data_IF_766186217369
#
_entry.id   IF_766186217369
#
_cell.length_a   1.000
_cell.length_b   1.000
_cell.length_c   1.000
_cell.angle_alpha   90.00
_cell.angle_beta   90.00
_cell.angle_gamma   90.00
#
_symmetry.space_group_name_H-M   'P 1'
#
loop_
_entity.id
_entity.type
_entity.pdbx_description
1 polymer ?
#
# COMPACT_ATOMS: atom_id res chain seq x y z
N UNK A 1 7.06 -23.61 -30.82
CA UNK A 1 6.63 -22.83 -31.05
C UNK A 1 7.49 -21.25 -30.85
N UNK A 2 7.96 -20.67 -31.53
CA UNK A 2 8.44 -19.35 -31.07
C UNK A 2 7.37 -18.25 -31.27
N UNK A 3 7.12 -17.62 -30.05
CA UNK A 3 6.28 -16.44 -29.94
C UNK A 3 5.28 -16.39 -28.44
N UNK A 4 6.88 -17.05 -27.37
CA UNK A 4 6.15 -16.19 -25.94
C UNK A 4 6.69 -14.63 -25.81
N UNK A 5 5.38 -13.84 -26.64
CA UNK A 5 5.52 -12.42 -26.23
C UNK A 5 5.55 -12.47 -24.15
N UNK A 6 7.34 -12.08 -24.10
CA UNK A 6 7.25 -11.62 -22.60
C UNK A 6 6.38 -10.56 -22.73
N UNK A 7 5.18 -10.23 -21.85
CA UNK A 7 4.40 -9.12 -21.71
C UNK A 7 5.40 -8.56 -20.63
N UNK A 8 5.66 -6.96 -21.36
CA UNK A 8 6.58 -5.84 -20.91
C UNK A 8 5.96 -6.02 -19.10
N UNK A 9 6.78 -5.61 -18.23
CA UNK A 9 6.27 -5.29 -17.16
C UNK A 9 5.50 -3.96 -17.13
N UNK A 10 4.07 -3.71 -16.55
CA UNK A 10 3.45 -2.76 -16.92
C UNK A 10 3.98 -1.92 -15.96
N UNK A 11 3.86 -0.15 -16.45
CA UNK A 11 5.19 1.10 -15.58
C UNK A 11 4.36 0.86 -14.58
N UNK A 12 4.66 0.74 -13.40
CA UNK A 12 4.37 1.11 -11.97
C UNK A 12 3.16 1.72 -11.65
N UNK A 13 3.63 3.33 -12.18
CA UNK A 13 2.37 4.84 -12.36
C UNK A 13 1.19 4.04 -12.72
N UNK A 14 1.15 3.01 -13.80
CA UNK A 14 -0.33 2.70 -14.25
C UNK A 14 -1.00 1.90 -13.34
N UNK A 15 -0.28 0.75 -12.87
CA UNK A 15 -0.40 -0.23 -12.07
C UNK A 15 -1.10 0.42 -10.76
N UNK A 16 -0.64 1.41 -10.16
CA UNK A 16 -1.02 2.32 -8.80
C UNK A 16 -2.06 2.74 -9.32
N UNK A 17 -2.28 3.49 -10.95
CA UNK A 17 -3.82 3.93 -11.03
C UNK A 17 -5.02 3.39 -10.96
N UNK A 18 -4.55 2.21 -11.60
CA UNK A 18 -5.25 0.90 -11.88
C UNK A 18 -6.06 0.20 -10.12
N UNK A 19 -5.07 0.25 -9.53
CA UNK A 19 -5.34 -0.07 -8.37
C UNK A 19 -6.47 0.78 -7.48
N UNK A 20 -5.65 2.64 -7.35
CA UNK A 20 -6.34 3.36 -7.15
C UNK A 20 -7.95 3.21 -7.56
N UNK A 21 -8.01 3.21 -8.47
CA UNK A 21 -9.50 3.26 -9.44
C UNK A 21 -10.57 2.27 -9.18
N UNK A 22 -9.60 0.95 -8.75
CA UNK A 22 -10.57 -0.31 -8.46
C UNK A 22 -11.05 -0.13 -7.41
N UNK A 23 -10.11 0.36 -6.21
CA UNK A 23 -10.81 0.82 -4.69
C UNK A 23 -11.75 1.82 -4.69
N UNK A 24 -11.76 2.73 -5.66
CA UNK A 24 -12.31 3.89 -5.52
C UNK A 24 -13.85 3.74 -6.00
N UNK A 25 -14.02 3.13 -7.18
CA UNK A 25 -15.40 2.72 -7.56
C UNK A 25 -16.18 1.35 -6.65
N UNK A 26 -15.21 0.48 -6.16
CA UNK A 26 -15.75 -0.41 -5.00
C UNK A 26 -16.22 0.09 -3.56
N UNK A 27 -15.52 1.09 -3.34
CA UNK A 27 -15.80 2.36 -2.14
C UNK A 27 -17.18 3.05 -2.58
N UNK A 28 -17.46 4.09 -3.68
CA UNK A 28 -18.31 4.60 -3.77
C UNK A 28 -19.93 4.19 -4.04
N UNK A 29 -19.55 2.69 -5.00
CA UNK A 29 -20.44 1.83 -5.02
C UNK A 29 -21.33 1.94 -3.78
N UNK A 30 -20.69 1.04 -3.07
CA UNK A 30 -21.14 1.03 -1.40
C UNK A 30 -21.90 1.68 -0.55
N UNK A 31 -21.02 3.04 -0.91
CA UNK A 31 -21.59 3.93 0.07
C UNK A 31 -22.91 4.94 -0.81
N UNK A 32 -22.79 4.80 -1.98
CA UNK A 32 -23.41 6.04 -2.72
C UNK A 32 -24.68 5.23 -3.07
N UNK A 33 -24.54 3.99 -3.77
CA UNK A 33 -25.17 3.31 -4.09
C UNK A 33 -26.52 2.16 -3.33
N UNK A 34 -28.10 2.58 -3.24
CA UNK A 34 -28.55 2.04 -2.33
C UNK A 34 -30.06 1.85 -2.61
N UNK A 35 -30.60 2.54 -3.69
CA UNK A 35 -31.55 2.00 -4.86
C UNK A 35 -31.28 1.08 -5.57
N UNK A 36 -31.90 -0.23 -5.72
CA UNK A 36 -31.35 -1.26 -6.93
C UNK A 36 -32.77 -1.66 -8.08
N UNK A 37 -33.80 -0.60 -6.86
CA UNK A 37 -34.74 -1.13 -8.34
C UNK A 37 -34.82 -0.30 -9.66
N UNK A 38 -33.87 0.15 -9.87
CA UNK A 38 -33.68 0.85 -11.32
C UNK A 38 -32.70 0.82 -12.12
N UNK A 39 -32.58 0.21 -13.38
CA UNK A 39 -30.67 0.17 -14.11
C UNK A 39 -30.28 1.50 -13.93
N UNK A 40 -31.24 2.96 -14.14
CA UNK A 40 -30.46 4.11 -13.56
C UNK A 40 -30.29 4.94 -12.43
N UNK A 41 -28.89 5.23 -12.09
CA UNK A 41 -28.74 6.06 -11.48
C UNK A 41 -30.16 6.90 -11.03
N UNK A 42 -30.83 7.42 -9.39
CA UNK A 42 -31.45 8.39 -9.15
C UNK A 42 -30.06 9.68 -8.91
N UNK A 43 -30.88 10.88 -9.52
CA UNK A 43 -29.68 12.18 -8.86
C UNK A 43 -28.90 11.96 -7.64
N UNK A 44 -29.52 11.69 -6.74
CA UNK A 44 -28.99 11.63 -5.33
C UNK A 44 -27.68 11.04 -5.37
N UNK A 45 -27.04 9.69 -5.84
CA UNK A 45 -27.16 8.48 -6.04
C UNK A 45 -25.36 9.54 -6.90
N UNK A 46 -26.04 9.51 -8.25
CA UNK A 46 -25.29 10.58 -8.91
C UNK A 46 -24.63 11.68 -8.39
N UNK A 47 -25.22 12.56 -7.88
CA UNK A 47 -24.35 13.59 -7.10
C UNK A 47 -23.40 13.18 -5.51
N UNK A 48 -24.00 12.09 -4.95
CA UNK A 48 -23.18 11.49 -4.02
C UNK A 48 -21.91 10.99 -4.65
N UNK A 49 -22.09 10.20 -6.23
CA UNK A 49 -20.57 9.33 -7.02
C UNK A 49 -20.20 10.62 -7.31
N UNK A 50 -20.27 12.24 -7.73
CA UNK A 50 -19.42 12.91 -7.52
C UNK A 50 -18.43 13.17 -6.17
N UNK A 51 -19.54 13.34 -5.54
CA UNK A 51 -18.62 13.98 -4.14
C UNK A 51 -17.99 12.89 -3.49
N UNK A 52 -17.99 11.76 -3.60
CA UNK A 52 -17.54 10.66 -3.07
C UNK A 52 -15.82 10.21 -4.19
N UNK A 53 -15.89 10.42 -5.15
CA UNK A 53 -14.77 10.19 -5.89
C UNK A 53 -14.37 11.64 -5.65
N UNK A 54 -14.35 12.78 -5.96
CA UNK A 54 -13.85 14.10 -5.61
C UNK A 54 -13.07 13.92 -4.16
N UNK A 55 -14.02 13.49 -2.88
CA UNK A 55 -13.51 13.11 -1.98
C UNK A 55 -11.95 12.26 -1.73
N UNK A 56 -12.33 11.09 -2.27
CA UNK A 56 -11.40 10.03 -2.11
C UNK A 56 -9.78 10.49 -3.33
N UNK A 57 -10.19 11.43 -4.53
CA UNK A 57 -8.81 11.65 -4.63
C UNK A 57 -8.29 12.91 -3.94
N UNK A 58 -9.01 13.82 -3.21
CA UNK A 58 -8.44 14.55 -2.36
C UNK A 58 -7.44 14.45 -1.34
N UNK A 59 -8.42 13.51 -0.70
CA UNK A 59 -8.11 12.26 0.74
C UNK A 59 -7.05 11.37 0.32
N UNK A 60 -6.49 11.03 -1.15
CA UNK A 60 -5.52 9.96 -1.04
C UNK A 60 -4.03 11.11 -1.39
N UNK A 61 -4.32 12.51 -2.63
CA UNK A 61 -3.40 13.02 -2.27
C UNK A 61 -2.47 13.24 -1.07
N UNK A 62 -3.45 14.04 -0.35
CA UNK A 62 -3.38 14.49 0.90
C UNK A 62 -2.33 13.22 1.78
N UNK A 63 -2.90 12.16 1.88
CA UNK A 63 -2.47 11.04 2.38
C UNK A 63 -0.83 10.64 1.50
N UNK A 64 -0.58 10.93 0.55
CA UNK A 64 0.51 10.49 -0.36
C UNK A 64 1.53 11.68 0.03
N UNK A 65 0.83 12.77 -0.09
CA UNK A 65 1.94 13.51 0.55
C UNK A 65 2.53 13.78 1.93
N UNK A 66 1.95 13.42 2.92
CA UNK A 66 2.28 13.02 4.09
C UNK A 66 3.30 11.60 4.47
N UNK A 67 2.23 10.58 3.59
CA UNK A 67 3.33 9.70 3.12
C UNK A 67 4.90 9.81 3.07
N UNK A 68 4.66 10.60 1.86
CA UNK A 68 6.18 10.82 1.11
C UNK A 68 6.95 11.62 2.26
N UNK A 69 6.38 12.17 3.07
CA UNK A 69 7.14 13.40 4.07
C UNK A 69 7.89 12.76 5.41
N UNK A 70 7.08 11.52 5.80
CA UNK A 70 7.35 10.84 6.67
C UNK A 70 8.03 9.15 6.86
N UNK A 71 7.97 8.97 5.28
CA UNK A 71 8.65 7.56 5.02
C UNK A 71 10.04 7.29 5.24
N UNK A 72 10.87 8.90 4.96
CA UNK A 72 12.50 8.39 5.13
C UNK A 72 12.69 8.31 6.55
N UNK A 73 11.91 9.05 7.31
CA UNK A 73 12.54 8.80 8.70
C UNK A 73 12.22 7.70 9.66
N UNK A 74 10.61 6.98 8.75
CA UNK A 74 10.47 5.90 9.49
C UNK A 74 11.35 4.68 8.87
N UNK A 75 12.28 4.74 7.67
CA UNK A 75 13.08 3.86 6.94
C UNK A 75 14.69 3.70 7.74
N UNK A 76 15.06 4.89 8.02
CA UNK A 76 16.38 5.31 8.74
C UNK A 76 16.41 4.66 9.78
N UNK A 77 15.05 4.76 11.06
CA UNK A 77 14.80 4.46 11.94
C UNK A 77 15.20 2.81 12.06
N UNK A 78 14.18 2.06 11.19
CA UNK A 78 14.08 0.90 11.10
C UNK A 78 15.50 0.14 10.32
N UNK A 79 16.35 1.03 9.75
CA UNK A 79 17.82 0.93 9.47
C UNK A 79 18.48 0.65 10.46
N UNK A 80 18.55 1.52 11.38
CA UNK A 80 19.70 1.71 12.71
C UNK A 80 19.07 0.49 13.86
N UNK A 81 17.74 0.21 13.67
CA UNK A 81 17.31 -1.04 14.54
C UNK A 81 17.74 -2.00 14.03
N UNK A 82 17.87 -2.48 12.68
CA UNK A 82 18.63 -3.53 12.47
C UNK A 82 20.14 -3.25 12.54
N UNK A 83 20.75 -2.38 12.42
CA UNK A 83 22.19 -2.12 12.53
C UNK A 83 22.09 -3.20 13.98
N UNK A 84 21.63 -2.31 14.87
CA UNK A 84 22.18 -2.48 16.20
C UNK A 84 21.41 -3.85 16.72
N UNK A 85 20.35 -4.56 16.65
CA UNK A 85 19.83 -5.83 16.53
C UNK A 85 21.37 -6.66 15.86
N UNK A 86 21.66 -6.33 15.10
CA UNK A 86 23.15 -7.27 14.56
C UNK A 86 24.29 -6.82 15.06
N UNK A 87 24.43 -5.88 15.62
CA UNK A 87 25.77 -5.90 16.62
C UNK A 87 25.36 -6.13 17.63
N UNK A 88 24.24 -6.36 18.25
CA UNK A 88 24.22 -7.37 19.31
C UNK A 88 23.76 -8.66 19.64
N UNK A 89 23.67 -9.10 18.25
CA UNK A 89 23.98 -10.53 18.12
C UNK A 89 24.66 -11.07 17.82
N UNK A 90 26.18 -9.90 17.22
CA UNK A 90 27.58 -10.61 17.27
C UNK A 90 28.18 -10.15 18.13
N UNK A 91 27.86 -9.06 19.34
CA UNK A 91 28.59 -8.93 20.81
C UNK A 91 28.01 -9.75 21.60
N UNK A 92 26.90 -10.75 21.92
CA UNK A 92 26.66 -11.96 22.08
C UNK A 92 27.78 -12.63 22.84
N UNK A 93 28.18 -13.24 23.96
CA UNK A 93 29.37 -13.50 24.40
C UNK A 93 29.16 -15.30 23.93
N UNK A 94 30.09 -15.74 22.96
CA UNK A 94 30.33 -17.16 22.95
C UNK A 94 30.28 -17.62 24.63
N UNK A 95 29.38 -18.58 24.42
CA UNK A 95 29.02 -19.64 25.38
C UNK A 95 30.60 -19.94 26.09
N UNK A 96 30.96 -20.24 26.93
CA UNK A 96 32.02 -20.66 27.91
C UNK A 96 32.02 -21.93 27.30
N UNK A 97 33.58 -22.22 26.40
CA UNK A 97 33.65 -23.31 25.92
C UNK A 97 33.62 -24.35 27.19
N UNK A 98 32.86 -25.21 27.09
CA UNK A 98 32.73 -26.50 28.28
C UNK A 98 34.22 -27.36 28.36
N UNK A 99 35.27 -27.00 29.79
CA UNK A 99 35.98 -27.77 30.01
C UNK A 99 36.29 -29.32 29.79
N UNK A 100 36.90 -29.64 28.91
CA UNK A 100 37.19 -31.31 28.57
C UNK A 100 37.24 -32.20 29.88
N UNK A 101 36.07 -33.24 29.45
CA UNK A 101 35.94 -34.13 30.96
C UNK A 101 36.22 -35.52 30.47
N UNK A 102 37.20 -36.26 30.87
CA UNK A 102 37.49 -37.31 30.77
C UNK A 102 37.56 -38.46 29.68
#
# INVERSE_FOLDING_TARGET
>A
VPGSRRAAPCPPQLRDFLLLYNRMTELCFRRCVSDLNHRLLTRREELCLERCAGKLVRCNHRLMTAYVALMPSIAQRRAADYEASAARAQEAPAAPAAPDAS
#
